data_IF_953382612562
#
_entry.id   IF_953382612562
#
_cell.length_a   1.000
_cell.length_b   1.000
_cell.length_c   1.000
_cell.angle_alpha   90.00
_cell.angle_beta   90.00
_cell.angle_gamma   90.00
#
_symmetry.space_group_name_H-M   'P 1'
#
loop_
_entity.id
_entity.type
_entity.pdbx_description
1 polymer ?
#
# COMPACT_ATOMS: atom_id res chain seq x y z
N UNK A 1 -17.08 -19.66 52.07
CA UNK A 1 -16.69 -18.44 51.66
C UNK A 1 -15.23 -19.10 50.95
N UNK A 2 -15.34 -19.09 49.60
CA UNK A 2 -14.37 -18.27 48.64
C UNK A 2 -14.96 -18.07 47.18
N UNK A 3 -15.61 -17.14 46.46
CA UNK A 3 -15.66 -17.15 45.52
C UNK A 3 -14.26 -16.91 44.58
N UNK A 4 -13.67 -17.23 43.40
CA UNK A 4 -13.30 -16.48 42.51
C UNK A 4 -13.56 -17.26 41.48
N UNK A 5 -14.13 -16.39 40.70
CA UNK A 5 -14.96 -16.12 39.38
C UNK A 5 -13.62 -16.37 38.12
N UNK A 6 -13.58 -17.46 37.10
CA UNK A 6 -13.39 -17.79 36.08
C UNK A 6 -13.62 -16.65 35.39
N UNK A 7 -13.82 -15.88 35.05
CA UNK A 7 -13.69 -14.81 33.41
C UNK A 7 -12.90 -14.08 33.28
N UNK A 8 -12.14 -14.12 32.75
CA UNK A 8 -11.29 -12.89 32.46
C UNK A 8 -10.15 -13.24 30.90
N UNK A 9 -11.01 -14.17 30.03
CA UNK A 9 -10.43 -14.46 28.72
C UNK A 9 -10.91 -13.94 27.36
N UNK A 10 -12.06 -13.09 27.32
CA UNK A 10 -12.91 -12.85 26.46
C UNK A 10 -12.63 -11.49 25.73
N UNK A 11 -11.57 -10.70 25.82
CA UNK A 11 -11.60 -8.99 24.99
C UNK A 11 -10.26 -9.26 24.56
N UNK A 12 -9.52 -10.35 24.35
CA UNK A 12 -8.59 -10.49 23.34
C UNK A 12 -9.36 -10.87 21.92
N UNK A 13 -10.30 -11.40 21.94
CA UNK A 13 -10.54 -12.28 20.63
C UNK A 13 -10.98 -11.30 19.68
N UNK A 14 -11.63 -10.01 19.74
CA UNK A 14 -12.74 -9.28 18.88
C UNK A 14 -11.60 -8.05 18.23
N UNK A 15 -10.27 -8.22 18.95
CA UNK A 15 -9.02 -7.37 18.10
C UNK A 15 -8.33 -8.56 17.09
N UNK A 16 -7.98 -9.21 17.48
CA UNK A 16 -7.42 -10.88 16.76
C UNK A 16 -8.00 -10.73 15.54
N UNK A 17 -9.42 -10.62 15.62
CA UNK A 17 -10.31 -11.53 14.51
C UNK A 17 -10.34 -10.29 13.11
N UNK A 18 -9.67 -8.86 13.56
CA UNK A 18 -9.44 -7.85 12.22
C UNK A 18 -8.18 -8.36 12.05
N UNK A 19 -7.26 -8.29 13.11
CA UNK A 19 -6.24 -8.06 12.27
C UNK A 19 -5.46 -9.35 10.91
N UNK A 20 -6.47 -10.39 11.20
CA UNK A 20 -6.16 -11.80 10.65
C UNK A 20 -6.76 -11.89 9.47
N UNK A 21 -7.90 -10.26 9.52
CA UNK A 21 -8.17 -10.40 7.65
C UNK A 21 -7.52 -9.32 7.11
N UNK A 22 -6.38 -8.57 7.40
CA UNK A 22 -5.56 -8.00 7.07
C UNK A 22 -4.63 -8.78 6.20
N UNK A 23 -4.00 -10.08 6.27
CA UNK A 23 -2.97 -10.65 5.92
C UNK A 23 -3.27 -11.57 5.16
N UNK A 24 -2.12 -11.21 3.70
CA UNK A 24 -2.57 -11.39 2.36
C UNK A 24 -2.37 -10.39 1.56
N UNK A 25 -2.27 -10.76 0.33
CA UNK A 25 -2.33 -9.51 -0.54
C UNK A 25 -3.54 -8.90 -1.15
N UNK A 26 -3.37 -8.02 -1.41
CA UNK A 26 -4.43 -6.73 -1.94
C UNK A 26 -3.92 -5.69 -3.12
N UNK A 27 -4.95 -5.66 -3.62
CA UNK A 27 -4.13 -5.08 -4.99
C UNK A 27 -5.44 -3.27 -5.09
N UNK A 28 -4.66 -2.43 -5.36
CA UNK A 28 -5.33 -0.85 -5.65
C UNK A 28 -4.99 -0.82 -7.12
N UNK A 29 -5.61 -0.37 -8.23
CA UNK A 29 -5.38 0.38 -9.15
C UNK A 29 -6.31 1.68 -9.18
N UNK A 30 -5.22 2.76 -9.20
CA UNK A 30 -6.06 4.29 -9.28
C UNK A 30 -5.15 4.88 -10.90
N UNK A 31 -6.30 6.00 -11.41
CA UNK A 31 -6.13 6.48 -12.35
C UNK A 31 -6.34 7.77 -12.21
N UNK A 32 -5.40 8.72 -12.90
CA UNK A 32 -5.58 10.23 -13.18
C UNK A 32 -4.81 10.50 -13.78
N UNK A 33 -5.19 12.11 -14.60
CA UNK A 33 -5.09 12.74 -15.21
C UNK A 33 -4.50 13.95 -15.11
N UNK A 34 -3.51 14.38 -14.96
CA UNK A 34 -2.81 16.20 -14.93
C UNK A 34 -1.76 16.68 -16.23
N UNK A 35 -2.33 17.94 -16.77
CA UNK A 35 -1.82 18.20 -17.68
C UNK A 35 -1.41 17.49 -18.79
N UNK A 36 -2.56 16.68 -19.41
CA UNK A 36 -2.59 15.95 -20.26
C UNK A 36 -1.81 14.57 -20.46
N UNK A 37 -1.32 14.47 -19.03
CA UNK A 37 -0.67 13.28 -18.69
C UNK A 37 -1.28 12.27 -17.99
N UNK A 38 -1.47 11.26 -18.58
CA UNK A 38 -2.08 9.96 -17.57
C UNK A 38 -1.16 9.30 -16.57
N UNK A 39 -1.69 9.02 -15.49
CA UNK A 39 -0.82 8.07 -15.11
C UNK A 39 -2.14 7.15 -14.43
N UNK A 40 -1.59 5.72 -14.21
CA UNK A 40 -2.15 4.59 -13.84
C UNK A 40 -1.01 3.92 -12.80
N UNK A 41 -1.59 3.48 -11.63
CA UNK A 41 -1.08 3.55 -10.64
C UNK A 41 -1.78 2.05 -10.09
N UNK A 42 -1.09 1.12 -10.59
CA UNK A 42 -1.44 -0.33 -9.74
C UNK A 42 -0.46 -0.89 -8.22
N UNK A 43 -0.77 -0.74 -7.61
CA UNK A 43 -0.14 -1.13 -5.83
C UNK A 43 -0.63 -2.70 -5.50
N UNK A 44 0.33 -3.54 -4.98
CA UNK A 44 0.07 -4.90 -4.71
C UNK A 44 0.84 -4.90 -3.71
N UNK A 45 0.00 -4.79 -2.50
CA UNK A 45 0.26 -4.65 -0.95
C UNK A 45 0.13 -6.16 -0.31
N UNK A 46 1.14 -7.09 0.19
CA UNK A 46 1.11 -8.16 0.78
C UNK A 46 1.54 -7.65 2.43
N UNK A 47 0.63 -8.25 3.31
CA UNK A 47 0.57 -8.00 4.82
C UNK A 47 1.01 -9.75 5.14
N UNK A 48 2.28 -9.77 6.02
CA UNK A 48 2.17 -11.61 6.79
C UNK A 48 2.02 -11.08 7.81
N UNK A 49 2.05 -12.73 8.27
CA UNK A 49 1.55 -12.81 9.72
C UNK A 49 2.69 -12.39 10.70
N UNK A 50 3.46 -12.28 10.52
CA UNK A 50 5.19 -11.70 11.08
C UNK A 50 5.10 -10.53 11.26
N UNK A 51 3.73 -9.85 10.92
CA UNK A 51 4.04 -7.97 10.63
C UNK A 51 4.84 -7.22 9.98
N UNK A 52 5.75 -8.25 9.07
CA UNK A 52 6.03 -7.85 7.63
C UNK A 52 5.13 -7.10 6.70
N UNK A 53 5.23 -6.14 5.81
CA UNK A 53 4.75 -5.91 4.35
C UNK A 53 5.49 -6.16 3.75
N UNK A 54 5.71 -6.30 2.27
CA UNK A 54 5.78 -6.23 0.50
C UNK A 54 4.85 -4.79 -0.01
N UNK A 55 5.38 -4.42 -0.72
CA UNK A 55 4.51 -3.40 -1.74
C UNK A 55 5.61 -3.74 -3.29
N UNK A 56 4.51 -3.71 -4.04
CA UNK A 56 4.92 -3.69 -5.81
C UNK A 56 4.24 -2.30 -6.04
N UNK A 57 4.43 -1.13 -6.50
CA UNK A 57 3.74 -0.35 -7.45
C UNK A 57 4.17 -0.16 -9.01
N UNK A 58 3.21 -0.75 -9.58
CA UNK A 58 3.50 -0.35 -10.91
C UNK A 58 3.35 0.84 -11.49
N UNK A 59 3.79 1.40 -12.14
CA UNK A 59 3.50 3.42 -12.39
C UNK A 59 3.61 2.81 -13.98
N UNK A 60 2.68 3.48 -14.78
CA UNK A 60 2.48 3.92 -15.81
C UNK A 60 2.66 5.31 -16.90
N UNK A 61 3.17 6.07 -16.81
CA UNK A 61 3.39 7.09 -17.19
C UNK A 61 2.62 7.71 -18.80
N UNK A 62 1.93 7.78 -19.61
CA UNK A 62 1.59 8.16 -21.23
C UNK A 62 1.40 10.19 -21.11
N UNK A 63 1.86 10.63 -21.94
CA UNK A 63 1.66 11.74 -22.63
C UNK A 63 1.60 11.92 -23.99
N UNK A 64 0.69 12.35 -24.49
CA UNK A 64 0.70 12.18 -26.29
C UNK A 64 0.80 11.04 -26.64
N UNK A 65 2.18 10.93 -27.33
CA UNK A 65 2.78 9.79 -27.62
C UNK A 65 4.00 8.81 -27.03
N UNK A 66 4.00 9.64 -26.16
CA UNK A 66 5.34 9.14 -25.09
C UNK A 66 4.99 8.56 -24.11
N UNK A 67 5.29 7.66 -23.97
CA UNK A 67 4.76 6.61 -22.64
C UNK A 67 5.83 6.05 -21.76
N UNK A 68 5.55 5.41 -20.57
CA UNK A 68 6.47 4.81 -19.69
C UNK A 68 5.04 3.61 -19.19
N UNK A 69 5.59 2.61 -19.32
CA UNK A 69 4.82 1.32 -18.79
C UNK A 69 5.70 0.76 -17.78
N UNK A 70 4.72 0.12 -16.70
CA UNK A 70 5.38 -0.67 -15.60
C UNK A 70 6.87 -0.02 -14.91
N UNK A 71 6.88 0.67 -14.78
CA UNK A 71 8.17 1.58 -13.55
C UNK A 71 7.61 0.63 -11.96
N UNK A 72 8.58 -0.18 -12.02
CA UNK A 72 8.04 -1.20 -10.68
C UNK A 72 9.00 -0.48 -9.41
N UNK A 73 8.83 -0.55 -8.47
CA UNK A 73 8.70 0.15 -6.84
C UNK A 73 8.58 -0.83 -6.50
N UNK A 74 9.08 -1.17 -5.06
CA UNK A 74 9.34 -2.20 -4.24
C UNK A 74 9.88 -1.86 -2.96
N UNK A 75 8.92 -1.63 -2.00
CA UNK A 75 8.84 -1.60 -0.25
C UNK A 75 8.62 -2.80 0.18
N UNK A 76 9.18 -2.85 1.08
CA UNK A 76 9.53 -3.85 2.13
C UNK A 76 9.58 -3.03 3.90
N UNK A 77 8.54 -3.47 4.61
CA UNK A 77 8.20 -2.62 6.04
C UNK A 77 7.63 -3.18 7.01
N UNK A 78 7.47 -3.03 7.90
CA UNK A 78 6.69 -3.44 8.94
C UNK A 78 5.40 -3.04 9.45
N UNK A 79 4.02 -3.70 9.65
CA UNK A 79 2.70 -2.97 10.26
C UNK A 79 2.35 -3.73 11.42
N UNK A 80 1.85 -2.32 11.63
CA UNK A 80 0.34 -2.75 12.99
C UNK A 80 -0.97 -2.32 12.79
N UNK A 81 -1.89 -2.60 13.43
CA UNK A 81 -3.38 -2.14 14.02
C UNK A 81 -3.80 -1.89 15.11
N UNK A 82 -4.62 -0.66 15.12
CA UNK A 82 -5.11 -0.12 16.89
C UNK A 82 -6.35 0.05 16.25
N UNK A 83 -7.15 -0.87 16.57
CA UNK A 83 -8.73 -0.77 16.30
C UNK A 83 -8.80 -0.43 14.85
N UNK A 84 -9.47 0.71 14.22
CA UNK A 84 -9.31 0.87 12.69
C UNK A 84 -8.03 1.84 12.08
N UNK A 85 -7.60 1.86 12.67
CA UNK A 85 -5.65 2.28 12.42
C UNK A 85 -5.24 1.30 11.93
N UNK A 86 -4.33 1.34 10.90
CA UNK A 86 -3.30 0.71 10.16
C UNK A 86 -2.27 1.64 10.45
N UNK A 87 -1.58 0.97 10.71
CA UNK A 87 0.28 2.14 10.47
C UNK A 87 1.39 1.06 10.02
N UNK A 88 1.33 1.54 8.84
CA UNK A 88 2.58 0.68 7.82
C UNK A 88 3.94 1.46 7.66
N UNK A 89 5.43 1.35 8.32
CA UNK A 89 6.56 1.65 8.44
C UNK A 89 6.98 1.20 6.90
N UNK A 90 7.51 1.56 5.74
CA UNK A 90 8.74 1.29 4.82
C UNK A 90 9.52 1.64 5.41
N UNK A 91 10.48 0.40 5.21
CA UNK A 91 12.52 0.67 5.73
C UNK A 91 12.97 0.29 4.55
N UNK A 92 12.58 -0.06 3.45
CA UNK A 92 13.36 -0.05 2.50
C UNK A 92 12.76 -0.18 1.08
N UNK A 93 13.20 0.70 0.05
CA UNK A 93 12.73 0.62 -1.13
C UNK A 93 13.56 0.78 -2.64
N UNK A 94 13.14 0.20 -3.40
CA UNK A 94 14.02 -0.62 -4.81
C UNK A 94 12.91 0.54 -5.45
N UNK A 95 13.75 0.66 -6.71
CA UNK A 95 13.38 1.12 -8.06
C UNK A 95 14.26 0.38 -9.13
N UNK A 96 13.77 -0.85 -9.33
CA UNK A 96 14.56 -1.88 -10.30
C UNK A 96 14.46 -1.40 -11.51
N UNK A 97 13.76 -1.55 -12.12
CA UNK A 97 13.78 -1.16 -14.25
C UNK A 97 12.14 -0.38 -14.45
N UNK A 98 12.00 0.00 -15.13
CA UNK A 98 10.60 0.60 -16.24
C UNK A 98 10.38 -0.99 -17.53
N UNK A 99 9.63 -1.55 -17.55
CA UNK A 99 9.17 -2.64 -18.39
C UNK A 99 9.14 -2.14 -19.87
N UNK A 100 8.87 -1.17 -19.92
CA UNK A 100 8.85 -0.12 -21.79
C UNK A 100 8.97 1.28 -21.31
N UNK A 101 9.50 1.79 -22.53
CA UNK A 101 9.95 3.09 -23.07
C UNK A 101 10.05 3.59 -24.13
N UNK A 102 9.14 4.45 -24.12
CA UNK A 102 8.81 5.15 -25.78
C UNK A 102 8.77 6.90 -25.52
N UNK A 103 9.96 6.98 -26.97
CA UNK A 103 9.98 8.84 -26.74
C UNK A 103 10.09 9.55 -24.84
N UNK A 104 10.80 8.69 -23.86
CA UNK A 104 10.84 9.73 -22.81
C UNK A 104 12.50 9.35 -22.91
N UNK A 105 13.05 10.22 -22.76
CA UNK A 105 14.54 10.93 -21.91
C UNK A 105 15.08 9.95 -21.00
N UNK A 106 16.54 9.44 -21.08
CA UNK A 106 16.84 8.79 -19.52
C UNK A 106 16.41 9.57 -18.66
N UNK A 107 17.42 11.27 -18.57
CA UNK A 107 16.92 11.85 -17.55
C UNK A 107 15.31 12.29 -16.92
N UNK A 108 14.61 11.77 -17.94
CA UNK A 108 13.01 12.01 -17.35
C UNK A 108 12.62 11.01 -16.63
N UNK A 109 12.87 9.94 -16.74
CA UNK A 109 12.88 8.38 -16.44
C UNK A 109 13.72 8.52 -15.18
N UNK A 110 14.24 8.71 -14.73
CA UNK A 110 15.63 9.09 -13.69
C UNK A 110 15.19 10.11 -12.68
N UNK A 111 14.32 10.78 -13.25
CA UNK A 111 13.74 11.88 -12.28
C UNK A 111 12.64 11.38 -12.17
N UNK A 112 11.87 10.85 -12.66
CA UNK A 112 10.44 10.01 -12.74
C UNK A 112 10.82 8.89 -11.37
N UNK A 113 11.76 8.13 -11.33
CA UNK A 113 12.28 6.84 -10.77
C UNK A 113 12.91 7.60 -8.95
N UNK A 114 13.32 8.88 -9.37
CA UNK A 114 13.94 9.52 -8.63
C UNK A 114 12.74 10.26 -7.22
N UNK A 115 12.01 10.43 -8.17
CA UNK A 115 10.63 10.92 -7.53
C UNK A 115 9.85 10.37 -6.67
N UNK A 116 9.73 8.81 -6.97
CA UNK A 116 8.87 7.82 -6.72
C UNK A 116 9.93 7.62 -5.20
N UNK A 117 11.29 6.91 -5.03
CA UNK A 117 11.83 6.71 -4.24
C UNK A 117 11.79 7.50 -3.06
N UNK A 118 11.90 9.46 -3.75
CA UNK A 118 12.35 10.35 -2.38
C UNK A 118 10.27 10.24 -1.79
N UNK A 119 9.24 9.75 -2.68
CA UNK A 119 7.73 10.03 -2.02
C UNK A 119 7.94 9.21 -0.63
N UNK A 120 8.52 7.70 -0.82
CA UNK A 120 8.93 6.68 0.33
C UNK A 120 9.72 7.01 0.90
N UNK A 121 10.81 7.75 0.78
CA UNK A 121 11.66 7.82 1.65
C UNK A 121 11.53 8.97 2.84
N UNK A 122 11.29 10.28 2.50
CA UNK A 122 10.51 11.24 2.91
C UNK A 122 9.61 10.79 4.13
N UNK A 123 8.87 10.05 3.21
CA UNK A 123 7.71 9.71 4.37
C UNK A 123 7.35 8.23 4.69
N UNK A 124 8.18 7.48 5.30
CA UNK A 124 8.08 6.16 5.30
C UNK A 124 6.87 5.15 6.05
N UNK A 125 6.33 6.61 7.06
CA UNK A 125 4.95 6.24 7.68
C UNK A 125 4.00 6.29 7.30
N UNK A 126 2.80 5.19 7.27
CA UNK A 126 1.71 5.43 6.33
C UNK A 126 0.53 5.20 7.77
N UNK A 127 0.00 6.49 8.26
CA UNK A 127 -1.43 5.88 8.65
C UNK A 127 -2.31 5.84 8.01
N UNK A 128 -2.84 4.70 8.11
CA UNK A 128 -4.32 4.61 7.57
C UNK A 128 -5.60 4.41 8.53
N UNK A 129 -6.69 5.17 8.20
CA UNK A 129 -8.16 4.76 8.58
C UNK A 129 -8.66 3.43 7.66
N UNK A 130 -8.99 2.47 8.36
CA UNK A 130 -9.46 1.52 7.48
C UNK A 130 -10.89 1.85 7.78
N UNK A 131 -11.62 2.05 6.88
CA UNK A 131 -13.33 2.13 6.35
C UNK A 131 -13.90 0.87 6.85
N UNK A 132 -13.64 0.17 5.90
CA UNK A 132 -14.17 -1.64 5.55
C UNK A 132 -13.03 -2.16 5.35
N UNK A 133 -12.96 -3.79 6.28
CA UNK A 133 -12.09 -4.69 5.61
C UNK A 133 -13.23 -5.92 6.06
N UNK A 134 -12.94 -6.78 4.98
CA UNK A 134 -13.51 -8.25 4.69
C UNK A 134 -12.92 -8.99 4.24
N UNK A 135 -13.30 -10.07 3.96
CA UNK A 135 -12.29 -10.92 3.04
C UNK A 135 -12.23 -10.65 1.53
N UNK A 136 -12.67 -9.74 1.08
CA UNK A 136 -12.27 -9.69 -0.39
C UNK A 136 -12.24 -7.94 -0.60
N UNK A 137 -12.33 -7.13 0.56
CA UNK A 137 -12.37 -5.63 0.52
C UNK A 137 -11.40 -4.97 1.22
N UNK A 138 -10.80 -4.23 0.97
CA UNK A 138 -10.09 -3.02 1.84
C UNK A 138 -10.37 -1.88 1.76
N UNK A 139 -11.01 -1.03 2.41
CA UNK A 139 -10.79 0.50 1.92
C UNK A 139 -9.87 1.27 2.98
N UNK A 140 -9.11 2.12 2.55
CA UNK A 140 -8.69 2.86 3.51
C UNK A 140 -8.96 4.09 3.50
N UNK A 141 -8.29 5.09 4.54
CA UNK A 141 -8.10 6.45 4.13
C UNK A 141 -7.25 7.01 5.18
N UNK A 142 -6.51 7.48 4.19
CA UNK A 142 -4.94 8.84 4.62
C UNK A 142 -5.09 9.79 5.46
N UNK A 143 -4.24 10.24 5.84
CA UNK A 143 -4.52 11.87 6.26
C UNK A 143 -4.66 12.64 5.37
N UNK A 144 -4.48 12.89 4.26
CA UNK A 144 -4.96 13.38 2.83
C UNK A 144 -6.57 13.37 3.09
N UNK A 145 -7.26 12.88 3.56
CA UNK A 145 -8.68 12.69 3.14
C UNK A 145 -8.73 11.66 1.76
N UNK A 146 -7.58 11.47 1.50
CA UNK A 146 -8.07 10.08 0.02
C UNK A 146 -8.07 9.05 0.38
N UNK A 147 -9.05 8.45 -0.11
CA UNK A 147 -9.33 6.72 -0.47
C UNK A 147 -8.86 5.91 -1.43
N UNK A 148 -8.04 4.69 -0.73
CA UNK A 148 -7.87 3.69 -1.45
C UNK A 148 -8.45 2.55 -1.49
N UNK A 149 -8.86 2.02 -2.24
CA UNK A 149 -9.86 0.66 -2.35
C UNK A 149 -9.08 -0.74 -2.79
N UNK A 150 -8.65 -1.23 -1.87
CA UNK A 150 -8.44 -2.84 -2.09
C UNK A 150 -8.91 -3.91 -2.52
N UNK A 151 -8.46 -4.54 -3.56
CA UNK A 151 -9.36 -5.96 -3.72
C UNK A 151 -8.49 -7.21 -3.43
N UNK A 152 -8.73 -7.99 -2.79
CA UNK A 152 -8.14 -9.39 -2.49
C UNK A 152 -7.76 -10.46 -3.76
N UNK A 153 -6.48 -10.12 -3.81
CA UNK A 153 -5.96 -11.88 -4.74
C UNK A 153 -5.24 -12.70 -3.82
N UNK A 154 -6.40 -13.39 -4.77
CA UNK A 154 -6.07 -15.29 -4.01
C UNK A 154 -4.33 -15.51 -4.54
#
# INVERSE_FOLDING_TARGET
MKKLWIIFLFIVEVYAANEAMLIGQWNNVSTGVNNGTRITECEFLRFNADHTFGTVLLVTVKKGNAYMKDLRIEGTGTWKTRGNILVAVVNNIEVPVAGEVYRISQSSLENIAVTFHNRFKNDPIRILVMKQLNRQKLVTENEKKIFATYTRTN
#
